data_IF_384891517736
#
_entry.id   IF_384891517736
#
_cell.length_a   1.000
_cell.length_b   1.000
_cell.length_c   1.000
_cell.angle_alpha   90.00
_cell.angle_beta   90.00
_cell.angle_gamma   90.00
#
_symmetry.space_group_name_H-M   'P 1'
#
loop_
_entity.id
_entity.type
_entity.pdbx_description
1 polymer ?
#
# COMPACT_ATOMS: atom_id res chain seq x y z
N UNK A 1 -7.12 12.94 -11.74
CA UNK A 1 -6.80 11.96 -10.67
C UNK A 1 -6.27 10.90 -11.54
N UNK A 2 -5.00 10.32 -10.91
CA UNK A 2 -4.45 9.08 -11.16
C UNK A 2 -4.51 7.82 -10.40
N UNK A 3 -4.28 6.71 -10.79
CA UNK A 3 -3.93 5.53 -10.11
C UNK A 3 -4.34 5.42 -8.72
N UNK A 4 -5.55 4.61 -8.48
CA UNK A 4 -5.30 4.34 -6.96
C UNK A 4 -5.19 2.87 -6.30
N UNK A 5 -4.35 3.41 -4.88
CA UNK A 5 -4.00 1.87 -4.73
C UNK A 5 -4.23 1.73 -3.33
N UNK A 6 -4.34 0.42 -2.57
CA UNK A 6 -4.90 0.04 -1.22
C UNK A 6 -3.68 -0.05 -0.48
N UNK A 7 -3.51 -0.26 0.56
CA UNK A 7 -2.22 -0.11 1.96
C UNK A 7 -3.40 -0.69 2.46
N UNK A 8 -2.92 -1.91 3.09
CA UNK A 8 -3.45 -2.74 4.27
C UNK A 8 -2.57 -3.19 5.03
N UNK A 9 -2.71 -3.24 6.41
CA UNK A 9 -2.22 -4.24 7.51
C UNK A 9 -2.79 -5.59 7.99
N UNK A 10 -2.72 -6.66 7.82
CA UNK A 10 -3.27 -7.72 8.34
C UNK A 10 -2.70 -8.46 9.78
N UNK A 11 -2.82 -9.00 10.71
CA UNK A 11 -2.22 -9.74 11.35
C UNK A 11 -2.77 -11.03 11.05
N UNK A 12 -0.93 -12.03 10.89
CA UNK A 12 -1.07 -13.34 11.05
C UNK A 12 -0.96 -13.95 12.15
N UNK A 13 -1.80 -15.17 12.82
CA UNK A 13 -1.36 -15.84 13.91
C UNK A 13 0.12 -16.31 14.68
N UNK A 14 0.96 -16.79 13.60
CA UNK A 14 2.01 -16.92 13.60
C UNK A 14 3.18 -16.32 13.21
N UNK A 15 3.21 -15.25 12.44
CA UNK A 15 4.28 -14.63 12.09
C UNK A 15 4.23 -12.88 11.79
N UNK A 16 2.82 -12.48 13.13
CA UNK A 16 2.75 -11.37 13.45
C UNK A 16 2.12 -10.62 11.90
N UNK A 17 2.44 -8.77 11.84
CA UNK A 17 1.59 -8.23 11.24
C UNK A 17 2.36 -8.18 9.93
N UNK A 18 1.29 -8.37 8.88
CA UNK A 18 1.99 -8.37 7.43
C UNK A 18 1.43 -6.75 6.43
N UNK A 19 2.09 -5.83 6.21
CA UNK A 19 1.61 -4.74 4.82
C UNK A 19 1.27 -5.79 3.43
N UNK A 20 0.55 -5.28 3.47
CA UNK A 20 -0.10 -5.60 1.63
C UNK A 20 -0.63 -4.14 0.84
N UNK A 21 -0.06 -4.47 -0.68
CA UNK A 21 -0.42 -3.29 -1.23
C UNK A 21 -0.97 -3.56 -2.14
N UNK A 22 -1.95 -3.26 -2.75
CA UNK A 22 -2.31 -3.81 -4.19
C UNK A 22 -3.13 -2.65 -5.05
N UNK A 23 -3.56 -2.48 -6.05
CA UNK A 23 -3.82 -1.82 -7.12
C UNK A 23 -5.36 -1.35 -6.68
N UNK A 24 -5.94 0.10 -6.45
CA UNK A 24 -7.06 0.22 -6.52
C UNK A 24 -8.16 0.31 -7.55
N UNK A 25 -9.70 0.29 -7.19
CA UNK A 25 -10.87 0.12 -7.93
C UNK A 25 -10.91 -0.98 -8.80
N UNK A 26 -12.54 -0.94 -10.09
CA UNK A 26 -12.60 -1.95 -10.46
C UNK A 26 -11.86 -3.38 -11.10
N UNK A 27 -10.66 -2.99 -11.37
CA UNK A 27 -9.88 -4.14 -11.70
C UNK A 27 -9.15 -4.95 -10.57
N UNK A 28 -9.27 -4.39 -9.62
CA UNK A 28 -9.10 -4.87 -7.93
C UNK A 28 -9.96 -6.42 -7.78
N UNK A 29 -10.86 -6.55 -8.10
CA UNK A 29 -12.08 -7.46 -8.00
C UNK A 29 -11.76 -8.70 -8.44
N UNK A 30 -11.12 -8.43 -10.00
CA UNK A 30 -10.90 -9.63 -11.17
C UNK A 30 -9.50 -9.90 -10.87
N UNK A 31 -8.42 -9.17 -10.32
CA UNK A 31 -7.23 -9.87 -10.94
C UNK A 31 -6.18 -9.66 -9.54
N UNK A 32 -6.89 -10.05 -8.13
CA UNK A 32 -6.14 -9.97 -7.10
C UNK A 32 -4.61 -9.40 -7.00
N UNK A 33 -4.57 -8.32 -7.88
CA UNK A 33 -3.32 -7.31 -8.05
C UNK A 33 -2.80 -7.12 -6.62
N UNK A 34 -1.81 -8.04 -6.05
CA UNK A 34 -1.60 -7.34 -4.32
C UNK A 34 -0.17 -8.20 -4.27
N UNK A 35 0.37 -7.36 -3.35
CA UNK A 35 1.74 -7.61 -2.94
C UNK A 35 1.90 -7.43 -1.46
N UNK A 36 2.68 -8.68 -1.10
CA UNK A 36 2.89 -8.41 0.80
C UNK A 36 4.54 -9.00 1.25
N UNK A 37 4.63 -7.99 2.44
CA UNK A 37 5.74 -8.13 3.34
C UNK A 37 5.33 -8.17 4.84
N UNK A 38 5.91 -8.82 5.49
CA UNK A 38 6.26 -9.06 7.20
C UNK A 38 6.55 -7.72 7.52
N UNK A 39 5.91 -7.21 8.21
CA UNK A 39 6.30 -5.63 9.09
C UNK A 39 7.07 -6.12 9.89
N UNK A 40 8.42 -5.01 9.74
CA UNK A 40 8.48 -3.85 9.40
C UNK A 40 9.40 -4.27 7.86
N UNK A 41 8.62 -3.39 6.72
CA UNK A 41 9.24 -3.59 5.73
C UNK A 41 10.20 -2.70 5.09
N UNK A 42 11.45 -2.38 5.05
CA UNK A 42 12.41 -1.26 4.00
C UNK A 42 11.22 -0.60 2.93
N UNK A 43 11.51 0.74 2.70
CA UNK A 43 11.15 1.52 1.51
C UNK A 43 11.62 0.41 0.00
N UNK A 44 13.00 -0.09 0.28
CA UNK A 44 13.45 -0.82 -1.06
C UNK A 44 12.19 -2.33 -1.25
N UNK A 45 12.17 -2.81 0.43
CA UNK A 45 10.85 -3.83 -0.47
C UNK A 45 9.53 -3.25 -0.92
N UNK A 46 9.31 -2.17 0.14
CA UNK A 46 7.98 -1.79 -0.90
C UNK A 46 8.01 -1.17 -1.75
N UNK A 47 9.40 -0.99 -2.82
CA UNK A 47 9.53 -0.68 -4.20
C UNK A 47 8.77 -1.62 -5.41
N UNK A 48 10.00 -2.62 -4.27
CA UNK A 48 9.78 -3.96 -5.35
C UNK A 48 8.49 -4.49 -5.12
N UNK A 49 7.50 -4.18 -3.72
CA UNK A 49 6.18 -4.94 -4.02
C UNK A 49 5.31 -4.14 -5.04
N UNK A 50 5.71 -2.82 -4.91
CA UNK A 50 5.19 -1.99 -6.20
C UNK A 50 5.66 -2.01 -7.54
N UNK A 51 6.44 -3.08 -7.82
CA UNK A 51 6.74 -3.64 -9.22
C UNK A 51 6.56 -4.64 -9.39
N UNK A 52 5.99 -5.74 -8.46
CA UNK A 52 5.40 -6.82 -8.26
C UNK A 52 4.22 -6.96 -8.77
N UNK A 53 2.94 -6.04 -8.78
CA UNK A 53 1.85 -5.36 -9.59
C UNK A 53 1.65 -5.63 -10.86
N UNK A 54 0.48 -6.03 -11.40
CA UNK A 54 -0.02 -6.05 -12.58
C UNK A 54 -0.22 -4.32 -13.06
N UNK A 55 -0.44 -3.56 -12.15
CA UNK A 55 -0.64 -2.26 -12.43
C UNK A 55 1.04 -1.59 -12.28
N UNK A 56 1.79 -2.10 -11.90
CA UNK A 56 3.31 -1.41 -12.48
C UNK A 56 4.09 -0.76 -13.46
N UNK A 57 3.08 -0.75 -14.62
CA UNK A 57 3.91 0.04 -15.51
C UNK A 57 2.74 1.50 -15.88
N UNK A 58 1.98 1.63 -14.63
CA UNK A 58 1.28 3.13 -13.87
C UNK A 58 2.63 4.13 -13.67
N UNK A 59 3.77 3.77 -13.47
CA UNK A 59 4.96 4.00 -12.90
C UNK A 59 5.60 4.70 -13.82
N UNK A 60 5.63 3.95 -15.12
CA UNK A 60 6.43 4.45 -16.62
C UNK A 60 5.51 5.49 -17.20
N UNK A 61 4.60 5.53 -17.22
CA UNK A 61 3.65 6.53 -18.02
C UNK A 61 2.14 6.38 -17.42
N UNK A 62 1.96 7.62 -17.03
CA UNK A 62 0.30 7.43 -17.10
C UNK A 62 -0.58 8.49 -17.57
N UNK A 63 -1.13 8.57 -18.59
CA UNK A 63 -1.81 9.57 -19.25
C UNK A 63 -0.98 10.92 -19.12
N UNK A 64 0.57 10.79 -19.22
CA UNK A 64 1.64 11.75 -18.75
C UNK A 64 1.82 12.65 -17.99
N UNK A 65 1.32 11.53 -17.09
CA UNK A 65 2.01 12.18 -15.72
C UNK A 65 3.15 11.24 -14.65
N UNK A 66 3.80 12.23 -14.15
CA UNK A 66 4.94 11.35 -13.60
C UNK A 66 4.04 11.25 -12.01
N UNK A 67 4.43 10.01 -11.82
CA UNK A 67 3.81 9.35 -10.55
C UNK A 67 5.10 8.88 -9.59
N UNK A 68 4.89 9.77 -8.70
CA UNK A 68 5.91 9.67 -7.32
C UNK A 68 6.17 7.99 -6.57
N UNK A 69 6.52 7.16 -7.55
CA UNK A 69 6.70 5.64 -6.93
C UNK A 69 7.20 5.86 -5.83
N UNK A 70 8.22 6.68 -5.52
CA UNK A 70 9.18 6.64 -4.28
C UNK A 70 8.70 6.83 -2.94
N UNK A 71 7.52 7.78 -2.96
CA UNK A 71 6.65 8.57 -2.37
C UNK A 71 5.97 7.55 -1.69
N UNK A 72 5.28 6.42 -2.70
CA UNK A 72 4.21 5.61 -2.33
C UNK A 72 4.97 4.63 -1.65
N UNK A 73 6.00 3.99 -1.96
CA UNK A 73 7.00 3.60 -1.37
C UNK A 73 7.51 3.62 0.21
N UNK A 74 7.64 4.92 0.29
CA UNK A 74 8.20 5.32 1.42
C UNK A 74 6.43 5.08 2.39
N UNK A 75 5.37 5.79 2.13
CA UNK A 75 4.18 5.46 2.68
C UNK A 75 4.02 4.18 3.11
N UNK A 76 4.09 2.97 2.21
CA UNK A 76 4.22 1.78 2.34
C UNK A 76 4.84 1.38 3.73
N UNK A 77 6.61 1.62 3.54
CA UNK A 77 6.97 1.42 4.56
C UNK A 77 6.75 2.04 6.04
N UNK A 78 6.50 3.20 6.20
CA UNK A 78 6.13 3.82 7.10
C UNK A 78 4.37 3.22 7.92
N UNK A 79 3.37 2.61 7.29
CA UNK A 79 2.83 2.38 8.03
C UNK A 79 3.19 1.05 8.08
N UNK A 80 3.87 -0.15 7.47
CA UNK A 80 4.10 -1.34 7.96
C UNK A 80 5.34 -0.76 9.53
N UNK A 81 5.63 0.02 9.76
CA UNK A 81 6.66 0.38 10.85
C UNK A 81 5.69 0.99 11.29
N UNK A 82 4.17 1.71 11.43
CA UNK A 82 3.51 2.24 12.21
C UNK A 82 2.96 0.54 12.84
N UNK A 83 2.64 -0.79 12.31
CA UNK A 83 1.83 -1.61 12.59
C UNK A 83 3.15 -2.59 13.52
N UNK A 84 4.68 -2.51 13.21
CA UNK A 84 5.37 -3.14 13.69
C UNK A 84 5.52 -2.37 15.25
N UNK A 85 5.39 -0.82 15.44
CA UNK A 85 5.66 -0.46 16.70
C UNK A 85 4.05 -0.50 17.71
N UNK A 86 2.83 -0.56 17.06
CA UNK A 86 1.63 -0.70 17.62
C UNK A 86 1.36 -2.25 18.46
N UNK A 87 2.07 -3.22 17.49
CA UNK A 87 2.23 -4.17 17.94
C UNK A 87 1.28 -5.12 18.10
N UNK A 88 0.66 -5.70 18.90
CA UNK A 88 -0.34 -6.89 19.27
C UNK A 88 -1.96 -5.77 19.55
N UNK A 89 -1.61 -4.25 19.82
CA UNK A 89 -2.84 -3.61 20.18
C UNK A 89 -3.37 -3.27 18.50
N UNK A 90 -2.77 -3.36 17.47
CA UNK A 90 -3.49 -2.97 16.07
C UNK A 90 -3.96 -4.49 15.62
N UNK A 91 -5.29 -4.65 15.31
CA UNK A 91 -6.08 -5.75 14.59
C UNK A 91 -5.96 -5.35 13.26
N UNK A 92 -6.41 -4.08 12.76
CA UNK A 92 -6.09 -4.26 11.12
C UNK A 92 -6.26 -2.38 11.30
N UNK A 93 -5.43 -1.93 9.60
CA UNK A 93 -5.25 -0.63 9.58
C UNK A 93 -5.59 -1.31 7.87
N UNK A 94 -6.48 -0.28 6.99
CA UNK A 94 -6.75 -0.35 5.79
C UNK A 94 -7.13 1.40 5.75
N UNK A 95 -5.99 1.57 4.38
CA UNK A 95 -5.97 2.78 3.59
C UNK A 95 -6.56 2.43 2.17
N UNK A 96 -7.72 3.02 1.60
CA UNK A 96 -8.20 2.05 0.41
C UNK A 96 -9.63 3.71 0.70
N UNK A 97 -9.19 4.19 -0.46
CA UNK A 97 -8.17 4.38 -1.60
C UNK A 97 -7.20 5.44 -1.05
N UNK A 98 -5.96 5.09 -1.53
CA UNK A 98 -5.02 6.44 -1.92
C UNK A 98 -4.41 6.04 -3.14
N UNK A 99 -4.95 7.76 -3.39
CA UNK A 99 -4.96 8.67 -5.03
C UNK A 99 -3.71 8.75 -5.13
N UNK A 100 -3.37 9.05 -6.76
CA UNK A 100 -2.79 10.22 -7.42
C UNK A 100 -3.44 11.69 -7.36
N UNK A 101 -3.25 12.66 -6.67
CA UNK A 101 -3.79 14.02 -7.16
C UNK A 101 -2.91 15.05 -6.93
N UNK A 102 -2.84 15.91 -8.08
CA UNK A 102 -2.03 17.43 -7.71
C UNK A 102 -0.64 17.32 -7.38
N UNK A 103 0.05 16.01 -8.01
CA UNK A 103 1.75 15.98 -8.04
C UNK A 103 1.75 15.03 -6.48
N UNK A 104 0.85 14.56 -5.72
CA UNK A 104 1.00 13.76 -4.62
C UNK A 104 0.60 12.37 -4.78
N UNK A 105 0.37 12.20 -3.19
CA UNK A 105 -0.82 10.97 -2.66
C UNK A 105 -1.27 10.96 -1.88
N UNK A 106 -2.41 10.83 -1.90
CA UNK A 106 -3.52 11.20 -1.03
C UNK A 106 -3.87 10.17 -0.43
N UNK A 107 -4.25 9.41 0.59
CA UNK A 107 -5.32 8.80 1.07
C UNK A 107 -6.72 9.69 1.06
N UNK A 108 -7.94 8.61 0.44
CA UNK A 108 -8.74 9.37 0.54
C UNK A 108 -9.89 8.96 1.79
N UNK A 109 -9.47 7.92 2.07
CA UNK A 109 -10.07 6.97 3.44
C UNK A 109 -9.32 6.14 4.00
N UNK A 110 -9.48 5.99 5.61
CA UNK A 110 -8.25 5.22 6.64
C UNK A 110 -9.34 4.83 7.39
N UNK A 111 -9.04 3.63 7.63
CA UNK A 111 -9.62 2.83 8.47
C UNK A 111 -8.48 1.63 9.96
N UNK A 112 -8.81 2.39 11.05
CA UNK A 112 -7.99 1.59 12.05
C UNK A 112 -8.92 1.07 12.85
N UNK A 113 -8.28 -0.01 13.40
CA UNK A 113 -8.96 -1.23 14.62
C UNK A 113 -8.23 -1.55 15.42
N UNK A 114 -8.72 -1.07 16.92
CA UNK A 114 -7.63 -1.70 17.79
C UNK A 114 -8.46 -2.65 18.27
N UNK A 115 -7.57 -3.84 19.03
CA UNK A 115 -8.39 -4.94 20.14
C UNK A 115 -8.96 -4.02 21.20
#
# INVERSE_FOLDING_TARGET
MGPEFIIGIIKDPALGHAVMVGAGGVMTEIYQDTAFRLAPCTVNEAMDMLDELVLSPVFDDFRGMTLDKKKLALTISQVSQLAHDLGDTLSQLDINPIVFSDGDWIALDVKVMFE
#
